data_IF_128819717159
#
_entry.id   IF_128819717159
#
_cell.length_a   1.000
_cell.length_b   1.000
_cell.length_c   1.000
_cell.angle_alpha   90.00
_cell.angle_beta   90.00
_cell.angle_gamma   90.00
#
_symmetry.space_group_name_H-M   'P 1'
#
loop_
_entity.id
_entity.type
_entity.pdbx_description
1 polymer ?
#
# COMPACT_ATOMS: atom_id res chain seq x y z
N UNK A 1 6.67 -16.27 61.22
CA UNK A 1 8.04 -16.95 60.13
C UNK A 1 6.80 -17.37 59.75
N UNK A 2 6.76 -17.48 57.86
CA UNK A 2 6.21 -18.52 56.64
C UNK A 2 4.71 -18.41 56.61
N UNK A 3 4.10 -18.00 55.65
CA UNK A 3 3.41 -19.61 54.64
C UNK A 3 2.29 -20.74 55.17
N UNK A 4 1.30 -20.44 54.58
CA UNK A 4 0.45 -20.87 53.31
C UNK A 4 -0.79 -20.78 52.89
N UNK A 5 -0.60 -20.46 51.66
CA UNK A 5 -1.80 -20.00 50.66
C UNK A 5 -2.54 -21.55 50.67
N UNK A 6 -4.10 -21.30 49.69
CA UNK A 6 -5.05 -20.84 48.89
C UNK A 6 -6.14 -20.50 48.98
N UNK A 7 -6.75 -19.37 47.86
CA UNK A 7 -7.94 -20.24 47.33
C UNK A 7 -7.86 -20.69 45.90
N UNK A 8 -8.15 -21.56 45.44
CA UNK A 8 -8.47 -22.11 43.76
C UNK A 8 -9.55 -22.22 43.53
N UNK A 9 -10.13 -21.44 42.23
CA UNK A 9 -11.67 -21.28 41.78
C UNK A 9 -12.14 -20.26 42.04
N UNK A 10 -12.95 -19.48 41.00
CA UNK A 10 -13.49 -19.75 39.22
C UNK A 10 -13.62 -18.75 39.00
N UNK A 11 -12.63 -18.85 37.57
CA UNK A 11 -12.76 -18.48 36.42
C UNK A 11 -14.18 -18.41 35.85
N UNK A 12 -15.06 -17.40 35.02
CA UNK A 12 -14.62 -16.31 33.80
C UNK A 12 -15.39 -15.20 33.81
N UNK A 13 -14.81 -14.27 34.31
CA UNK A 13 -15.13 -12.72 33.70
C UNK A 13 -15.36 -13.06 32.00
N UNK A 14 -17.00 -12.79 32.09
CA UNK A 14 -17.07 -12.50 30.28
C UNK A 14 -16.26 -10.84 30.32
N UNK A 15 -16.14 -10.07 28.89
CA UNK A 15 -15.96 -8.97 28.50
C UNK A 15 -15.76 -8.45 27.28
N UNK A 16 -16.99 -9.26 26.49
CA UNK A 16 -17.29 -9.14 25.18
C UNK A 16 -18.24 -8.59 24.59
N UNK A 17 -18.87 -7.06 25.76
CA UNK A 17 -20.09 -6.98 25.38
C UNK A 17 -19.50 -5.80 25.74
N UNK A 18 -18.21 -4.90 25.88
CA UNK A 18 -18.28 -3.38 25.74
C UNK A 18 -17.41 -3.35 24.31
N UNK A 19 -17.27 -4.29 23.52
CA UNK A 19 -16.01 -3.79 22.60
C UNK A 19 -17.16 -2.98 21.14
N UNK A 20 -18.72 -3.96 21.35
CA UNK A 20 -19.56 -3.57 20.12
C UNK A 20 -19.77 -1.72 20.24
N UNK A 21 -19.93 -1.31 21.55
CA UNK A 21 -20.40 0.20 21.76
C UNK A 21 -19.34 1.10 21.33
N UNK A 22 -17.71 0.44 21.41
CA UNK A 22 -16.61 1.61 20.92
C UNK A 22 -16.89 1.58 19.37
N UNK A 23 -16.80 0.82 18.64
CA UNK A 23 -17.05 0.56 16.95
C UNK A 23 -18.10 1.80 16.40
N UNK A 24 -19.14 1.93 17.12
CA UNK A 24 -20.38 3.02 16.75
C UNK A 24 -19.76 4.61 16.85
N UNK A 25 -19.32 4.57 18.05
CA UNK A 25 -18.80 6.10 17.97
C UNK A 25 -17.63 6.66 17.03
N UNK A 26 -17.12 5.57 17.04
CA UNK A 26 -16.03 5.81 15.90
C UNK A 26 -16.50 6.28 14.34
N UNK A 27 -17.15 5.04 14.05
CA UNK A 27 -17.90 5.35 12.46
C UNK A 27 -18.91 6.59 12.64
N UNK A 28 -19.09 7.02 13.59
CA UNK A 28 -20.24 8.30 13.50
C UNK A 28 -19.11 9.41 13.74
N UNK A 29 -18.05 9.90 14.37
CA UNK A 29 -17.28 10.54 14.03
C UNK A 29 -16.32 10.69 12.97
N UNK A 30 -16.79 10.07 11.83
CA UNK A 30 -15.91 10.00 10.56
C UNK A 30 -17.10 10.11 9.51
N UNK A 31 -18.04 10.96 9.63
CA UNK A 31 -18.76 11.53 8.81
C UNK A 31 -18.38 12.46 8.02
N UNK A 32 -17.82 12.02 6.74
CA UNK A 32 -17.51 13.37 5.79
C UNK A 32 -19.26 14.09 5.75
N UNK A 33 -17.96 15.73 5.59
CA UNK A 33 -18.59 16.76 5.07
C UNK A 33 -18.50 16.65 3.87
N UNK A 34 -19.53 16.03 3.09
CA UNK A 34 -20.03 16.35 1.32
C UNK A 34 -20.07 17.41 1.04
N UNK A 35 -18.36 18.77 1.14
CA UNK A 35 -18.59 19.55 0.49
C UNK A 35 -18.25 18.90 -0.95
N UNK A 36 -19.20 18.89 -1.74
CA UNK A 36 -18.97 18.73 -3.29
C UNK A 36 -19.27 20.00 -4.05
N UNK A 37 -17.11 19.77 -4.13
CA UNK A 37 -16.78 20.57 -5.02
C UNK A 37 -16.22 19.94 -6.24
N UNK A 38 -17.66 20.02 -7.36
CA UNK A 38 -17.34 19.68 -8.19
C UNK A 38 -15.82 20.28 -8.99
N UNK A 39 -14.83 20.54 -8.75
CA UNK A 39 -14.08 20.63 -9.18
C UNK A 39 -13.36 19.38 -9.62
N UNK A 40 -13.12 19.52 -10.94
CA UNK A 40 -12.01 18.25 -11.55
C UNK A 40 -10.78 18.52 -10.90
N UNK A 41 -10.28 17.97 -9.98
CA UNK A 41 -8.75 18.41 -9.12
C UNK A 41 -8.31 16.99 -9.49
N UNK A 42 -7.28 17.60 -11.08
CA UNK A 42 -6.43 16.80 -11.42
C UNK A 42 -5.74 16.24 -10.66
N UNK A 43 -5.63 15.51 -9.74
CA UNK A 43 -4.66 14.45 -9.02
C UNK A 43 -3.76 14.17 -10.04
N UNK A 44 -2.32 14.04 -9.62
CA UNK A 44 -1.27 13.88 -10.48
C UNK A 44 -1.28 12.37 -10.08
N UNK A 45 -0.97 11.71 -11.08
CA UNK A 45 -0.55 10.20 -11.18
C UNK A 45 0.63 9.66 -10.36
N UNK A 46 0.44 9.18 -9.00
CA UNK A 46 1.61 8.82 -8.59
C UNK A 46 1.95 7.74 -8.89
N UNK A 47 3.30 7.50 -9.65
CA UNK A 47 4.13 6.28 -9.59
C UNK A 47 4.83 5.68 -8.92
N UNK A 48 4.48 4.41 -8.37
CA UNK A 48 4.80 3.61 -7.32
C UNK A 48 6.12 2.49 -7.85
N UNK A 49 7.32 2.55 -7.92
CA UNK A 49 8.34 1.91 -8.47
C UNK A 49 8.72 0.43 -7.31
N UNK A 50 8.96 -0.49 -8.00
CA UNK A 50 9.25 -1.59 -7.34
C UNK A 50 10.52 -2.19 -7.98
N UNK A 51 11.39 -2.59 -7.13
CA UNK A 51 12.71 -3.62 -7.38
C UNK A 51 12.01 -4.49 -7.77
N UNK A 52 13.43 -6.01 -7.87
CA UNK A 52 12.93 -7.60 -8.87
C UNK A 52 12.81 -7.98 -7.21
N UNK A 53 13.28 -7.35 -6.33
CA UNK A 53 13.17 -8.60 -4.69
C UNK A 53 11.68 -8.49 -4.78
N UNK A 54 11.35 -9.55 -3.93
CA UNK A 54 9.50 -10.04 -3.23
C UNK A 54 9.37 -9.38 -2.62
N UNK A 55 10.10 -8.49 -1.03
CA UNK A 55 9.47 -8.10 -0.71
C UNK A 55 9.31 -6.34 -0.52
N UNK A 56 10.35 -5.60 -2.14
CA UNK A 56 9.63 -4.48 -2.72
C UNK A 56 8.75 -4.51 -3.10
N UNK A 57 7.95 -5.71 -4.10
CA UNK A 57 6.88 -6.26 -4.48
C UNK A 57 5.71 -5.96 -3.63
N UNK A 58 5.71 -6.32 -2.66
CA UNK A 58 4.69 -6.73 -1.84
C UNK A 58 4.83 -5.07 -1.42
N UNK A 59 5.66 -4.35 -0.97
CA UNK A 59 5.41 -3.14 -0.22
C UNK A 59 5.21 -2.02 -1.54
N UNK A 60 5.49 -2.08 -2.27
CA UNK A 60 4.49 -1.29 -3.64
C UNK A 60 3.45 -1.56 -3.57
N UNK A 61 3.27 -2.73 -3.46
CA UNK A 61 1.44 -3.08 -3.54
C UNK A 61 0.83 -2.51 -2.59
N UNK A 62 0.97 -2.55 -1.43
CA UNK A 62 0.65 -2.40 0.16
C UNK A 62 0.20 -0.66 -0.02
N UNK A 63 1.27 0.13 -0.45
CA UNK A 63 1.31 1.59 -0.40
C UNK A 63 0.72 1.85 -1.48
N UNK A 64 0.28 1.50 -3.05
CA UNK A 64 -0.41 1.61 -4.05
C UNK A 64 -1.67 1.65 -3.61
N UNK A 65 -1.96 0.29 -2.99
CA UNK A 65 -3.51 0.49 -2.55
C UNK A 65 -4.26 1.12 -1.27
N UNK A 66 -3.23 1.79 -0.63
CA UNK A 66 -3.20 3.02 0.25
C UNK A 66 -3.44 4.30 -0.39
N UNK A 67 -2.87 4.50 -1.12
CA UNK A 67 -2.81 5.86 -2.60
C UNK A 67 -4.24 5.56 -3.17
N UNK A 68 -4.25 4.87 -3.43
CA UNK A 68 -5.59 4.54 -4.69
C UNK A 68 -6.86 4.33 -3.18
N UNK A 69 -7.30 4.38 -2.22
CA UNK A 69 -8.01 4.74 -1.04
C UNK A 69 -8.26 5.87 -0.83
N UNK A 70 -6.81 6.83 -0.56
CA UNK A 70 -6.56 8.01 -0.72
C UNK A 70 -7.75 8.63 -1.74
N UNK A 71 -8.25 8.12 -3.24
CA UNK A 71 -8.29 8.34 -4.41
C UNK A 71 -7.27 9.20 -4.69
N UNK A 72 -5.92 8.74 -5.05
CA UNK A 72 -4.83 9.01 -5.75
C UNK A 72 -5.17 8.31 -7.02
N UNK A 73 -4.34 8.27 -8.30
CA UNK A 73 -4.27 7.49 -9.39
C UNK A 73 -2.60 7.28 -9.20
N UNK A 74 -2.89 5.26 -8.91
CA UNK A 74 -1.74 5.21 -8.73
C UNK A 74 -0.98 4.31 -10.29
N UNK A 75 0.26 4.74 -10.61
CA UNK A 75 1.09 4.04 -11.80
C UNK A 75 2.03 2.90 -11.05
N UNK A 76 1.63 1.78 -11.29
CA UNK A 76 2.86 0.87 -11.26
C UNK A 76 3.90 0.62 -11.86
N UNK A 77 5.15 0.36 -11.90
CA UNK A 77 6.37 0.34 -12.69
C UNK A 77 6.99 -0.92 -12.83
N UNK A 78 7.44 -1.56 -14.27
CA UNK A 78 7.63 -2.81 -13.79
C UNK A 78 9.63 -2.65 -13.96
N UNK A 79 10.46 -2.95 -12.76
CA UNK A 79 11.81 -2.22 -13.28
C UNK A 79 12.77 -3.65 -14.26
N UNK A 80 12.08 -4.21 -14.82
CA UNK A 80 12.60 -4.82 -16.33
C UNK A 80 12.27 -4.39 -17.45
N UNK A 81 10.75 -3.97 -17.48
CA UNK A 81 10.29 -3.27 -18.52
C UNK A 81 11.17 -1.85 -18.74
N UNK A 82 11.34 -0.91 -17.40
CA UNK A 82 11.72 0.09 -17.88
C UNK A 82 13.27 -0.01 -18.05
N UNK A 83 14.01 -0.93 -17.87
CA UNK A 83 15.66 -1.23 -18.25
C UNK A 83 15.62 -1.36 -19.32
N UNK A 84 14.84 -2.79 -20.27
CA UNK A 84 15.12 -3.08 -21.31
C UNK A 84 14.36 -1.52 -22.70
N UNK A 85 13.17 -0.99 -21.93
CA UNK A 85 13.11 0.30 -22.64
C UNK A 85 13.93 1.23 -22.81
N UNK A 86 15.15 1.28 -21.85
CA UNK A 86 16.37 2.28 -21.96
C UNK A 86 17.13 1.68 -22.58
N UNK A 87 17.50 0.51 -22.71
CA UNK A 87 18.75 -0.41 -22.92
C UNK A 87 18.36 -0.76 -24.78
N UNK A 88 16.98 -0.94 -24.87
CA UNK A 88 16.68 -1.15 -26.70
C UNK A 88 17.08 -0.07 -27.62
N UNK A 89 16.61 1.24 -27.43
CA UNK A 89 17.47 2.16 -28.25
C UNK A 89 18.86 2.13 -29.36
N UNK A 90 19.61 1.78 -27.35
CA UNK A 90 20.70 1.94 -27.93
C UNK A 90 21.33 0.80 -27.95
N UNK A 91 20.76 -0.20 -28.42
CA UNK A 91 21.44 -1.55 -28.68
C UNK A 91 20.78 -1.29 -30.31
N UNK A 92 20.01 -0.75 -30.60
CA UNK A 92 18.99 -0.06 -32.20
C UNK A 92 20.21 0.47 -33.07
N UNK A 93 20.55 1.14 -32.48
CA UNK A 93 22.15 2.50 -33.18
C UNK A 93 22.98 1.59 -33.42
N UNK A 94 23.52 0.82 -31.78
CA UNK A 94 24.84 -0.26 -32.43
C UNK A 94 24.85 -1.10 -33.53
N UNK A 95 23.50 -1.39 -33.82
CA UNK A 95 23.53 -2.69 -34.63
C UNK A 95 23.70 -1.71 -36.33
N UNK A 96 22.89 -0.73 -36.18
CA UNK A 96 23.17 0.19 -37.75
C UNK A 96 24.26 0.25 -37.93
N UNK A 97 25.01 1.23 -37.08
CA UNK A 97 26.68 1.44 -37.12
C UNK A 97 27.68 -0.46 -37.49
N UNK A 98 27.08 -1.20 -37.14
CA UNK A 98 27.55 -2.70 -37.66
C UNK A 98 27.04 -2.66 -38.95
N UNK A 99 25.91 -2.41 -39.62
CA UNK A 99 25.71 -3.07 -41.00
C UNK A 99 26.61 -1.93 -42.04
N UNK A 100 26.73 -0.45 -41.58
CA UNK A 100 27.84 0.42 -42.79
C UNK A 100 29.00 -0.42 -42.70
N UNK A 101 29.31 -0.97 -42.02
CA UNK A 101 30.99 -1.97 -41.80
C UNK A 101 31.18 -2.92 -42.73
N UNK A 102 29.98 -3.54 -43.35
CA UNK A 102 29.94 -4.61 -44.10
C UNK A 102 29.79 -4.36 -45.83
#
# INVERSE_FOLDING_TARGET
MKSLRPPVARSASAPFAGLLAGVLVLAACGGADDASSSGTVNRPTINVGRTTDPASELLAEIYGQGLENAGFRVGRKDPVADRAATISPHYRRQLRHRRHRR
#
